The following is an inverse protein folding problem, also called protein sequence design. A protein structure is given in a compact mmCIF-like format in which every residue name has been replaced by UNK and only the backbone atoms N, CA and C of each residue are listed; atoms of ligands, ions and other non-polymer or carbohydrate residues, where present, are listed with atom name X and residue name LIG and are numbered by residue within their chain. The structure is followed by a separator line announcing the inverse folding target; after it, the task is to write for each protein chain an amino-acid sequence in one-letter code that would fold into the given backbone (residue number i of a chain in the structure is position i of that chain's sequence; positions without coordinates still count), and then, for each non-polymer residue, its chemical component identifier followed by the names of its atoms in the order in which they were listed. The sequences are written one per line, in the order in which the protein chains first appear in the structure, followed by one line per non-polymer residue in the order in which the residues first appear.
data_IF_282355562835
#
_entry.id   IF_282355562835
#
_cell.length_a   1.000
_cell.length_b   1.000
_cell.length_c   1.000
_cell.angle_alpha   90.00
_cell.angle_beta   90.00
_cell.angle_gamma   90.00
#
_symmetry.space_group_name_H-M   'P 1'
#
loop_
_entity.id
_entity.type
_entity.pdbx_description
1 polymer ?
#
# COMPACT_ATOMS: atom_id res chain seq x y z
N UNK A 1 -17.57 10.47 4.27
CA UNK A 1 -16.48 11.24 4.03
C UNK A 1 -15.74 10.12 3.87
N UNK A 2 -14.99 10.36 2.73
CA UNK A 2 -13.38 9.31 2.40
C UNK A 2 -12.56 10.46 2.84
N UNK A 3 -11.92 9.70 3.45
CA UNK A 3 -10.63 9.85 4.36
C UNK A 3 -9.39 9.37 2.97
N UNK A 4 -9.18 10.21 1.86
CA UNK A 4 -8.44 10.48 0.88
C UNK A 4 -6.84 10.37 1.09
N UNK A 5 -5.95 9.86 1.78
CA UNK A 5 -4.57 10.07 1.77
C UNK A 5 -4.10 10.35 0.82
N UNK A 6 -3.84 11.61 1.06
CA UNK A 6 -3.08 11.99 -0.14
C UNK A 6 -1.49 12.09 0.00
N UNK A 7 -0.59 10.95 -0.96
CA UNK A 7 0.88 10.96 -0.45
C UNK A 7 1.44 10.33 -2.28
N UNK A 8 2.73 10.71 -1.61
CA UNK A 8 3.51 10.42 -2.86
C UNK A 8 4.43 9.15 -2.72
N UNK A 9 4.33 8.23 -3.81
CA UNK A 9 5.25 6.71 -3.45
C UNK A 9 6.58 6.96 -4.25
N UNK A 10 7.71 6.83 -3.74
CA UNK A 10 8.69 6.64 -4.78
C UNK A 10 9.26 5.63 -4.85
N UNK A 11 9.47 4.54 -5.95
CA UNK A 11 10.12 3.32 -5.91
C UNK A 11 11.64 3.18 -5.66
N UNK A 12 12.22 2.69 -5.38
CA UNK A 12 13.64 2.16 -4.55
C UNK A 12 14.03 0.72 -4.91
N UNK A 13 15.37 0.61 -4.81
CA UNK A 13 15.60 -0.67 -4.96
C UNK A 13 14.71 -2.04 -3.94
N UNK A 14 15.02 -1.80 -3.21
CA UNK A 14 14.23 -2.29 -1.77
C UNK A 14 13.01 -2.30 -1.68
N UNK A 15 11.63 -1.30 -2.10
CA UNK A 15 9.98 -0.85 -2.39
C UNK A 15 10.01 0.74 -2.85
N UNK A 16 9.30 1.25 -1.69
CA UNK A 16 9.11 2.60 -2.16
C UNK A 16 9.26 3.36 -0.60
N UNK A 17 9.58 4.52 -0.73
CA UNK A 17 9.33 5.54 -0.26
C UNK A 17 8.27 6.86 -0.07
N UNK A 18 6.83 6.54 0.71
CA UNK A 18 6.19 7.24 0.61
C UNK A 18 5.82 8.33 1.86
N UNK A 19 5.57 9.48 1.23
CA UNK A 19 5.93 10.79 1.63
C UNK A 19 4.14 10.98 1.94
N UNK A 20 3.58 11.27 3.40
CA UNK A 20 2.15 11.73 3.59
C UNK A 20 2.55 13.39 3.24
N UNK A 21 1.32 13.91 2.88
CA UNK A 21 1.04 15.67 2.72
C UNK A 21 0.45 15.54 3.59
N UNK A 22 -0.13 15.01 4.74
CA UNK A 22 -1.16 15.98 5.93
C UNK A 22 0.00 15.32 7.31
N UNK A 23 1.48 14.72 7.51
CA UNK A 23 1.33 14.08 8.96
C UNK A 23 2.72 15.35 9.23
N UNK A 24 3.45 15.34 10.09
CA UNK A 24 4.65 15.85 10.65
C UNK A 24 5.63 15.17 10.93
N UNK A 25 5.42 13.83 10.81
CA UNK A 25 6.79 12.79 10.33
C UNK A 25 6.46 12.23 9.39
N UNK A 26 7.02 12.37 7.69
CA UNK A 26 5.91 12.12 7.03
C UNK A 26 6.42 11.08 5.79
N UNK A 27 7.29 10.15 6.12
CA UNK A 27 8.08 9.28 5.32
C UNK A 27 7.94 7.67 5.99
N UNK A 28 6.88 7.08 5.07
CA UNK A 28 7.39 5.62 5.57
C UNK A 28 8.06 5.24 4.54
N UNK A 29 8.82 4.19 5.00
CA UNK A 29 9.45 3.22 4.16
C UNK A 29 8.87 1.71 4.20
N UNK A 30 8.45 1.47 2.62
CA UNK A 30 7.62 0.15 2.89
C UNK A 30 8.68 -0.47 1.68
N UNK A 31 8.87 -1.88 2.24
CA UNK A 31 9.90 -2.44 1.80
C UNK A 31 8.96 -3.63 0.73
N UNK A 32 9.41 -4.20 -0.64
CA UNK A 32 8.73 -5.63 -1.02
C UNK A 32 8.01 -6.05 -0.11
N UNK A 33 9.25 -6.86 0.83
CA UNK A 33 8.87 -7.84 1.95
C UNK A 33 7.39 -7.17 2.19
N UNK A 34 7.30 -6.06 2.86
CA UNK A 34 6.37 -5.57 3.44
C UNK A 34 4.61 -6.02 2.48
N UNK A 35 4.59 -5.44 1.06
CA UNK A 35 3.48 -5.76 0.37
C UNK A 35 3.09 -7.06 0.30
N UNK A 36 4.41 -7.95 -0.03
CA UNK A 36 4.19 -9.51 0.14
C UNK A 36 3.50 -10.11 1.38
N UNK A 37 3.60 -9.65 2.29
CA UNK A 37 3.40 -10.21 3.96
C UNK A 37 1.52 -9.81 3.78
N UNK A 38 1.38 -8.26 3.54
CA UNK A 38 -0.04 -7.63 3.81
C UNK A 38 -0.90 -8.57 2.63
N UNK A 39 -0.10 -8.94 1.31
CA UNK A 39 -0.85 -9.40 0.42
C UNK A 39 -1.22 -10.75 0.56
N UNK A 40 -0.59 -11.54 1.37
CA UNK A 40 -0.74 -12.85 1.83
C UNK A 40 -1.83 -13.01 3.26
N UNK A 41 -1.23 -11.71 3.99
CA UNK A 41 -2.42 -11.67 5.56
C UNK A 41 -3.85 -11.01 4.52
N UNK A 42 -3.63 -10.14 3.86
CA UNK A 42 -5.44 -9.46 3.16
C UNK A 42 -6.03 -11.25 2.78
N UNK A 43 -5.54 -11.91 1.99
CA UNK A 43 -5.92 -13.58 1.58
C UNK A 43 -6.61 -14.22 2.29
N UNK A 44 -5.97 -14.33 3.58
CA UNK A 44 -6.10 -15.22 4.75
C UNK A 44 -7.56 -14.23 5.38
N UNK A 45 -7.68 -12.86 5.43
CA UNK A 45 -8.67 -12.05 5.86
C UNK A 45 -10.49 -12.49 5.06
N UNK A 46 -9.63 -12.60 4.06
CA UNK A 46 -10.90 -12.64 2.64
C UNK A 46 -11.46 -14.03 2.71
N UNK A 47 -10.48 -15.13 2.88
CA UNK A 47 -10.95 -16.52 3.27
C UNK A 47 -11.62 -16.70 4.35
N UNK A 48 -11.64 -16.05 5.43
CA UNK A 48 -11.90 -16.32 6.90
C UNK A 48 -13.61 -14.95 7.01
N UNK A 49 -14.05 -14.53 5.90
CA UNK A 49 -15.16 -14.07 5.70
C UNK A 49 -15.18 -13.03 6.22
N UNK A 50 -14.01 -12.47 7.25
CA UNK A 50 -14.07 -11.24 8.26
C UNK A 50 -13.93 -9.91 7.52
N UNK A 51 -14.83 -8.86 7.91
CA UNK A 51 -14.75 -7.59 7.81
C UNK A 51 -13.54 -7.11 7.90
N UNK A 52 -13.00 -6.36 6.83
CA UNK A 52 -11.52 -5.89 6.45
C UNK A 52 -11.41 -4.51 6.74
N UNK A 53 -11.33 -4.09 7.73
CA UNK A 53 -11.16 -2.29 8.01
C UNK A 53 -9.40 -2.45 8.11
N UNK A 54 -9.21 -1.69 6.90
CA UNK A 54 -7.78 -1.54 6.51
C UNK A 54 -7.46 -0.34 7.69
N UNK A 55 -6.06 -0.32 8.03
CA UNK A 55 -5.18 0.66 8.71
C UNK A 55 -4.75 1.90 7.66
N UNK A 56 -4.62 3.07 7.84
CA UNK A 56 -3.76 4.04 7.04
C UNK A 56 -2.60 3.30 6.27
N UNK A 57 -2.03 2.56 6.48
CA UNK A 57 -0.58 1.91 6.42
C UNK A 57 -0.83 0.79 5.49
N UNK A 58 -1.94 -0.22 5.90
CA UNK A 58 -2.48 -0.72 4.88
C UNK A 58 -3.21 -0.68 3.75
N UNK A 59 -3.86 0.76 3.64
CA UNK A 59 -4.50 1.07 2.67
C UNK A 59 -3.55 1.35 1.39
N UNK A 60 -2.31 2.08 1.99
CA UNK A 60 -1.16 2.62 0.96
C UNK A 60 -0.73 1.50 0.76
N UNK A 61 -0.76 -0.17 1.10
CA UNK A 61 0.79 -1.44 0.99
C UNK A 61 -0.98 -1.47 -0.22
N UNK A 62 -2.33 -1.74 0.05
CA UNK A 62 -3.08 -2.25 -0.92
C UNK A 62 -3.24 -1.19 -2.03
N UNK A 63 -3.15 -0.08 -2.24
CA UNK A 63 -2.66 0.62 -2.93
C UNK A 63 -1.10 0.35 -3.88
N UNK A 64 -0.50 0.53 -3.39
CA UNK A 64 1.05 -0.07 -3.70
C UNK A 64 0.93 -1.70 -4.11
N UNK A 65 0.40 -2.51 -3.94
CA UNK A 65 0.25 -3.75 -4.06
C UNK A 65 -0.76 -3.79 -5.53
N UNK A 66 -1.69 -3.52 -5.54
CA UNK A 66 -2.64 -2.79 -7.13
C UNK A 66 -1.80 -2.06 -7.95
N UNK A 67 -0.73 -1.75 -8.12
CA UNK A 67 -0.15 -1.02 -8.65
C UNK A 67 0.69 -2.15 -9.09
N UNK A 68 2.02 -2.98 -8.87
CA UNK A 68 2.56 -3.60 -9.12
C UNK A 68 1.87 -5.33 -9.75
N UNK A 69 0.10 -5.18 -9.74
CA UNK A 69 -0.25 -6.01 -10.35
C UNK A 69 -1.12 -5.47 -12.02
N UNK A 70 -0.91 -4.06 -12.01
CA UNK A 70 -1.53 -3.68 -13.47
C UNK A 70 0.21 -3.79 -14.49
N UNK A 71 0.11 -4.68 -15.54
CA UNK A 71 1.15 -5.57 -16.44
C UNK A 71 2.04 -4.30 -16.74
N UNK A 72 2.79 -4.26 -17.58
CA UNK A 72 3.78 -2.94 -17.64
C UNK A 72 3.53 -2.70 -18.77
N UNK A 73 2.68 -2.96 -19.19
CA UNK A 73 2.23 -2.48 -20.75
C UNK A 73 1.15 -1.28 -20.80
N UNK A 74 0.77 -0.28 -19.16
CA UNK A 74 0.00 0.06 -19.02
C UNK A 74 0.51 1.30 -18.86
N UNK A 75 0.66 2.29 -19.92
CA UNK A 75 1.12 3.77 -19.56
C UNK A 75 0.46 4.84 -18.68
N UNK A 76 1.07 4.85 -17.25
CA UNK A 76 0.77 5.68 -16.46
C UNK A 76 0.90 7.01 -16.16
#
# INVERSE_FOLDING_TARGET
MENKFEYIATQTDDGFVVNLYNSINNTIEIKNEDIEQFANSLTDKLVMDRDIILTEKEEILFNLWQMLLIPENVIH
#
